data_IF_462940927364
#
_entry.id   IF_462940927364
#
_cell.length_a   1.000
_cell.length_b   1.000
_cell.length_c   1.000
_cell.angle_alpha   90.00
_cell.angle_beta   90.00
_cell.angle_gamma   90.00
#
_symmetry.space_group_name_H-M   'P 1'
#
loop_
_entity.id
_entity.type
_entity.pdbx_description
1 polymer ?
#
# COMPACT_ATOMS: atom_id res chain seq x y z
N UNK A 1 39.43 53.93 -46.51
CA UNK A 1 38.42 52.62 -46.87
C UNK A 1 39.14 51.40 -46.54
N UNK A 2 38.09 50.96 -45.55
CA UNK A 2 38.34 50.04 -44.53
C UNK A 2 36.97 49.24 -44.06
N UNK A 3 37.50 47.71 -44.19
CA UNK A 3 36.43 46.38 -43.13
C UNK A 3 36.43 45.40 -44.25
N UNK A 4 37.08 44.41 -44.13
CA UNK A 4 37.12 43.31 -43.09
C UNK A 4 36.26 42.10 -43.55
N UNK A 5 36.01 41.24 -43.79
CA UNK A 5 35.90 39.84 -43.91
C UNK A 5 35.72 39.50 -42.84
N UNK A 6 34.04 38.81 -42.01
CA UNK A 6 33.74 38.42 -41.14
C UNK A 6 33.13 36.93 -41.43
N UNK A 7 33.87 36.07 -40.90
CA UNK A 7 33.32 34.70 -40.95
C UNK A 7 32.30 34.38 -40.51
N UNK A 8 31.17 33.22 -40.60
CA UNK A 8 30.26 32.70 -40.19
C UNK A 8 29.90 31.14 -40.96
N UNK A 9 30.20 30.22 -39.67
CA UNK A 9 29.97 28.74 -39.91
C UNK A 9 30.38 28.21 -38.27
N UNK A 10 30.46 29.08 -37.13
CA UNK A 10 30.81 28.22 -35.67
C UNK A 10 29.88 28.34 -34.93
N UNK A 11 28.78 28.39 -34.75
CA UNK A 11 28.00 28.55 -34.28
C UNK A 11 26.70 27.29 -34.18
N UNK A 12 27.10 25.88 -35.48
CA UNK A 12 25.97 24.88 -35.18
C UNK A 12 26.79 23.53 -34.41
N UNK A 13 27.99 23.78 -34.51
CA UNK A 13 28.74 22.63 -33.72
C UNK A 13 28.54 23.08 -31.81
N UNK A 14 28.27 23.96 -31.47
CA UNK A 14 28.49 24.46 -29.86
C UNK A 14 26.71 24.14 -29.18
N UNK A 15 25.80 24.64 -30.68
CA UNK A 15 24.57 25.08 -29.90
C UNK A 15 24.21 23.14 -30.28
N UNK A 16 24.92 22.08 -31.03
CA UNK A 16 24.88 20.46 -30.75
C UNK A 16 25.32 20.25 -29.60
N UNK A 17 26.49 21.04 -29.27
CA UNK A 17 27.44 20.33 -28.27
C UNK A 17 26.54 20.73 -26.83
N UNK A 18 26.00 21.77 -26.69
CA UNK A 18 25.80 22.07 -25.28
C UNK A 18 23.83 21.28 -25.31
N UNK A 19 23.18 20.95 -26.47
CA UNK A 19 21.96 20.27 -26.50
C UNK A 19 22.44 18.95 -26.03
N UNK A 20 23.73 18.40 -26.37
CA UNK A 20 23.83 17.22 -25.90
C UNK A 20 24.52 16.95 -24.40
N UNK A 21 24.71 18.40 -23.62
CA UNK A 21 25.77 18.39 -22.26
C UNK A 21 24.24 18.32 -21.32
N UNK A 22 23.37 19.22 -22.08
CA UNK A 22 21.82 19.13 -21.09
C UNK A 22 21.19 18.14 -21.44
N UNK A 23 20.93 17.24 -22.61
CA UNK A 23 20.33 15.56 -22.55
C UNK A 23 21.18 15.14 -21.08
N UNK A 24 22.42 14.74 -21.14
CA UNK A 24 23.01 14.18 -20.23
C UNK A 24 22.94 14.72 -18.44
N UNK A 25 22.94 15.80 -19.02
CA UNK A 25 22.50 16.24 -17.38
C UNK A 25 20.98 16.17 -16.89
N UNK A 26 20.49 16.07 -17.83
CA UNK A 26 18.68 15.56 -17.89
C UNK A 26 18.44 13.87 -17.50
N UNK A 27 19.81 13.14 -18.18
CA UNK A 27 19.92 11.65 -18.16
C UNK A 27 20.15 11.54 -16.58
N UNK A 28 21.15 12.03 -16.17
CA UNK A 28 21.88 11.79 -14.75
C UNK A 28 21.00 12.55 -13.49
N UNK A 29 19.73 13.36 -13.89
CA UNK A 29 19.00 13.82 -12.97
C UNK A 29 17.46 13.41 -12.70
N UNK A 30 17.52 12.07 -13.95
CA UNK A 30 16.75 10.49 -13.69
C UNK A 30 17.58 9.53 -13.44
N UNK A 31 18.58 9.67 -12.74
CA UNK A 31 19.07 8.49 -11.86
C UNK A 31 19.17 7.04 -12.47
N UNK A 32 18.86 6.69 -13.86
CA UNK A 32 19.10 5.40 -14.09
C UNK A 32 19.45 5.61 -15.70
N UNK A 33 20.72 4.69 -15.76
CA UNK A 33 20.86 4.88 -17.14
C UNK A 33 20.21 3.70 -17.85
N UNK A 34 19.88 3.57 -19.08
CA UNK A 34 19.56 2.59 -19.94
C UNK A 34 20.13 1.13 -19.52
N UNK A 35 21.62 1.24 -19.32
CA UNK A 35 21.92 0.08 -19.01
C UNK A 35 22.04 -0.41 -17.93
N UNK A 36 21.55 0.07 -16.92
CA UNK A 36 20.76 -1.14 -15.87
C UNK A 36 19.51 -1.78 -15.96
N UNK A 37 18.61 -0.75 -16.73
CA UNK A 37 17.60 -1.80 -16.68
C UNK A 37 17.97 -3.21 -17.69
N UNK A 38 18.94 -3.26 -18.51
CA UNK A 38 19.49 -4.70 -19.08
C UNK A 38 19.42 -6.14 -18.17
N UNK A 39 19.64 -5.83 -16.93
CA UNK A 39 19.54 -6.69 -15.61
C UNK A 39 17.79 -6.91 -15.31
N UNK A 40 17.24 -6.46 -15.81
CA UNK A 40 15.80 -6.43 -15.39
C UNK A 40 14.83 -7.31 -16.36
N UNK A 41 15.25 -7.79 -16.78
CA UNK A 41 14.39 -8.99 -17.70
C UNK A 41 12.90 -8.92 -17.53
N UNK A 42 12.37 -9.36 -16.53
CA UNK A 42 10.89 -9.76 -15.95
C UNK A 42 10.24 -8.27 -16.09
N UNK A 43 10.75 -7.00 -15.76
CA UNK A 43 10.18 -5.94 -16.02
C UNK A 43 10.29 -5.12 -17.46
N UNK A 44 11.44 -5.72 -18.26
CA UNK A 44 11.30 -5.73 -19.22
C UNK A 44 9.29 -6.31 -20.30
N UNK A 45 9.53 -7.42 -19.74
CA UNK A 45 8.63 -7.75 -20.30
C UNK A 45 7.20 -7.49 -20.54
N UNK A 46 7.14 -7.13 -18.98
CA UNK A 46 6.08 -6.22 -18.53
C UNK A 46 5.96 -4.93 -19.07
N UNK A 47 6.48 -4.16 -19.20
CA UNK A 47 6.72 -3.24 -20.12
C UNK A 47 6.00 -3.31 -21.63
N UNK A 48 6.40 -4.33 -22.44
CA UNK A 48 6.11 -4.92 -23.50
C UNK A 48 5.11 -5.18 -23.60
N UNK A 49 4.28 -5.95 -22.87
CA UNK A 49 2.85 -6.46 -21.85
C UNK A 49 1.77 -5.03 -21.94
N UNK A 50 2.21 -4.24 -21.78
CA UNK A 50 1.91 -2.63 -21.12
C UNK A 50 1.68 -2.04 -22.31
N UNK A 51 2.78 -1.85 -23.33
CA UNK A 51 2.36 -1.48 -24.63
C UNK A 51 1.48 -1.87 -25.33
N UNK A 52 0.79 -3.65 -25.37
CA UNK A 52 0.40 -4.15 -26.48
C UNK A 52 -0.92 -4.00 -25.37
N UNK A 53 -0.97 -4.32 -24.36
CA UNK A 53 -2.30 -4.20 -23.38
C UNK A 53 -2.25 -3.17 -21.88
N UNK A 54 -3.29 -2.48 -22.51
CA UNK A 54 -2.86 -1.83 -20.87
C UNK A 54 -3.38 -2.21 -19.53
N UNK A 55 -2.54 -2.28 -18.54
CA UNK A 55 -2.81 -2.69 -17.55
C UNK A 55 -3.51 -1.52 -16.39
N UNK A 56 -4.50 -2.15 -15.74
CA UNK A 56 -5.22 -1.84 -15.05
C UNK A 56 -5.16 -1.61 -13.94
N UNK A 57 -5.43 -0.69 -12.92
CA UNK A 57 -5.58 -0.58 -11.52
C UNK A 57 -6.76 0.21 -11.34
N UNK A 58 -6.71 0.15 -9.80
CA UNK A 58 -7.57 1.26 -9.60
C UNK A 58 -7.19 2.49 -8.73
N UNK A 59 -6.39 2.82 -8.25
CA UNK A 59 -5.36 3.93 -8.12
C UNK A 59 -4.08 4.34 -9.11
N UNK A 60 -3.61 5.55 -8.86
CA UNK A 60 -1.77 5.27 -9.61
C UNK A 60 -1.33 5.87 -8.56
N UNK A 61 -0.38 5.31 -7.92
CA UNK A 61 1.05 5.32 -7.10
C UNK A 61 2.17 5.70 -7.00
N UNK A 62 2.47 6.64 -7.99
CA UNK A 62 3.42 6.80 -8.91
C UNK A 62 4.53 7.48 -7.74
N UNK A 63 3.93 8.53 -6.71
CA UNK A 63 4.62 8.98 -6.21
C UNK A 63 4.71 8.35 -4.90
N UNK A 64 3.53 7.74 -4.12
CA UNK A 64 3.91 7.21 -3.06
C UNK A 64 5.21 5.56 -2.98
N UNK A 65 4.90 5.12 -4.17
CA UNK A 65 5.74 3.69 -4.30
C UNK A 65 7.03 4.57 -5.15
N UNK A 66 7.52 5.54 -5.15
CA UNK A 66 8.72 6.38 -5.80
C UNK A 66 8.94 5.71 -7.06
N UNK A 67 8.01 5.98 -8.23
CA UNK A 67 8.56 5.26 -9.45
C UNK A 67 8.40 6.58 -9.74
N UNK A 68 9.30 6.73 -11.25
CA UNK A 68 9.41 7.52 -12.03
C UNK A 68 8.83 8.31 -12.55
N UNK A 69 7.60 7.19 -12.79
CA UNK A 69 6.05 8.27 -13.88
C UNK A 69 5.34 6.56 -13.91
N UNK A 70 4.52 6.71 -14.47
CA UNK A 70 2.39 6.08 -14.34
C UNK A 70 3.27 4.58 -15.25
N UNK A 71 3.96 4.61 -16.19
CA UNK A 71 4.05 3.31 -17.19
C UNK A 71 5.27 2.09 -16.02
N UNK A 72 6.43 2.99 -15.45
CA UNK A 72 6.96 2.15 -14.49
C UNK A 72 6.51 1.71 -13.74
N UNK A 73 5.51 2.29 -12.82
CA UNK A 73 4.64 1.54 -12.14
C UNK A 73 3.43 0.37 -12.66
N UNK A 74 2.76 0.63 -13.52
CA UNK A 74 1.70 -0.21 -14.44
C UNK A 74 2.86 -1.18 -14.68
N UNK A 75 3.83 -1.20 -15.08
CA UNK A 75 4.95 -2.35 -15.01
C UNK A 75 5.38 -3.25 -14.00
N UNK A 76 5.76 -2.19 -13.01
CA UNK A 76 6.09 -3.20 -11.73
C UNK A 76 5.11 -3.65 -11.12
N UNK A 77 3.87 -2.88 -11.00
CA UNK A 77 2.57 -3.62 -10.87
C UNK A 77 2.35 -5.12 -11.13
N UNK A 78 2.62 -5.02 -12.36
CA UNK A 78 2.28 -6.56 -13.30
C UNK A 78 3.05 -7.36 -12.69
N UNK A 79 4.52 -7.15 -12.52
CA UNK A 79 5.56 -7.51 -12.20
C UNK A 79 5.19 -8.34 -10.75
N UNK A 80 4.86 -7.84 -9.79
CA UNK A 80 3.97 -7.96 -8.35
C UNK A 80 3.07 -8.84 -8.23
N UNK A 81 2.28 -8.42 -8.88
CA UNK A 81 0.63 -9.12 -9.31
C UNK A 81 1.32 -10.68 -9.54
N UNK A 82 2.13 -11.06 -10.06
CA UNK A 82 2.02 -12.31 -10.65
C UNK A 82 3.22 -12.62 -9.68
N UNK A 83 4.11 -11.95 -9.22
CA UNK A 83 4.95 -12.73 -7.95
C UNK A 83 3.98 -12.87 -6.91
N UNK A 84 3.10 -12.29 -6.69
CA UNK A 84 2.20 -12.75 -5.46
C UNK A 84 1.19 -14.18 -5.53
N UNK A 85 0.48 -13.94 -7.07
CA UNK A 85 0.21 -15.49 -7.87
C UNK A 85 1.24 -16.49 -7.72
N UNK A 86 2.64 -16.34 -7.96
CA UNK A 86 3.31 -17.72 -7.98
C UNK A 86 3.53 -17.68 -6.65
N UNK A 87 3.93 -16.99 -5.64
CA UNK A 87 4.13 -17.15 -3.85
C UNK A 87 2.73 -18.04 -3.34
N UNK A 88 1.11 -17.95 -3.64
CA UNK A 88 0.13 -18.37 -3.68
C UNK A 88 0.11 -19.53 -3.75
N UNK A 89 0.69 -20.38 -4.81
CA UNK A 89 0.69 -21.46 -5.22
C UNK A 89 1.29 -22.44 -4.30
N UNK A 90 2.15 -21.84 -2.80
CA UNK A 90 2.59 -22.83 -2.21
C UNK A 90 1.40 -22.67 -0.91
N UNK A 91 0.68 -23.43 -0.43
CA UNK A 91 -0.52 -23.16 0.55
C UNK A 91 0.67 -23.11 2.07
N UNK A 92 1.55 -23.33 1.94
CA UNK A 92 2.18 -22.68 3.57
C UNK A 92 2.44 -21.41 3.55
N UNK A 93 2.74 -20.59 2.48
CA UNK A 93 2.68 -19.33 2.48
C UNK A 93 1.50 -18.80 2.20
N UNK A 94 0.66 -19.31 2.32
CA UNK A 94 -0.93 -18.63 2.41
C UNK A 94 -1.52 -18.73 3.77
N UNK A 95 -1.57 -19.97 4.43
CA UNK A 95 -1.48 -20.24 5.86
C UNK A 95 -0.66 -19.49 7.05
N UNK A 96 0.55 -19.31 6.78
CA UNK A 96 1.25 -18.08 7.02
C UNK A 96 1.11 -16.86 6.83
N UNK A 97 0.57 -16.57 6.06
CA UNK A 97 0.11 -15.09 5.91
C UNK A 97 -1.08 -14.66 7.20
N UNK A 98 -2.06 -15.46 6.97
CA UNK A 98 -3.26 -15.57 7.77
C UNK A 98 -2.86 -15.58 8.88
N UNK A 99 -2.19 -16.50 9.53
CA UNK A 99 -1.87 -16.79 10.91
C UNK A 99 -0.87 -15.28 11.54
N UNK A 100 0.14 -15.13 11.03
CA UNK A 100 0.83 -13.81 11.44
C UNK A 100 -0.01 -12.89 11.34
N UNK A 101 -1.03 -12.01 10.47
CA UNK A 101 -1.99 -10.93 9.63
C UNK A 101 -2.82 -11.08 11.20
N UNK A 102 -3.58 -12.60 11.50
CA UNK A 102 -4.25 -12.33 12.84
C UNK A 102 -3.10 -12.26 14.33
N UNK A 103 -2.26 -13.00 14.24
CA UNK A 103 -1.58 -12.40 15.38
C UNK A 103 -1.57 -11.04 15.79
N UNK A 104 -0.45 -10.67 14.84
CA UNK A 104 -0.19 -8.92 15.04
C UNK A 104 -1.13 -7.89 15.19
N UNK A 105 -2.22 -8.36 14.23
CA UNK A 105 -3.61 -7.24 14.71
C UNK A 105 -4.10 -7.96 15.78
N UNK A 106 -4.10 -8.82 16.74
CA UNK A 106 -4.70 -9.21 17.47
C UNK A 106 -3.52 -8.85 18.98
N UNK A 107 -2.37 -8.57 19.06
CA UNK A 107 -1.21 -8.32 19.76
C UNK A 107 -1.34 -6.78 19.41
N UNK A 108 -1.80 -6.08 18.82
CA UNK A 108 -2.06 -4.62 18.05
C UNK A 108 -3.26 -3.91 19.17
N UNK A 109 -4.25 -5.08 19.22
CA UNK A 109 -5.53 -4.75 20.44
C UNK A 109 -5.21 -4.95 21.63
N UNK A 110 -4.67 -6.04 21.59
CA UNK A 110 -4.30 -5.94 23.03
C UNK A 110 -3.10 -4.95 23.87
N UNK A 111 -2.18 -4.59 23.19
CA UNK A 111 -1.62 -3.26 23.52
C UNK A 111 -2.40 -2.04 23.69
N UNK A 112 -3.57 -1.67 22.99
CA UNK A 112 -4.24 -0.93 23.61
C UNK A 112 -5.98 -1.20 24.45
N UNK A 113 -5.35 -1.81 25.47
CA UNK A 113 -6.13 -2.98 26.06
C UNK A 113 -7.67 -2.99 25.70
N UNK A 114 -7.72 -3.59 24.61
CA UNK A 114 -9.40 -3.81 23.66
C UNK A 114 -9.76 -4.79 23.80
N UNK A 115 -10.86 -5.87 23.84
CA UNK A 115 -10.98 -7.20 23.95
C UNK A 115 -11.09 -7.51 22.82
N UNK A 116 -10.82 -8.83 22.43
CA UNK A 116 -9.99 -8.88 21.04
C UNK A 116 -11.01 -10.34 20.69
N UNK A 117 -12.58 -10.68 21.34
CA UNK A 117 -13.37 -12.06 20.97
C UNK A 117 -13.99 -11.58 19.65
N UNK A 118 -14.29 -10.46 19.57
CA UNK A 118 -15.18 -10.08 18.50
C UNK A 118 -14.16 -9.79 17.16
N UNK A 119 -13.07 -9.37 17.02
CA UNK A 119 -12.01 -9.33 16.43
C UNK A 119 -11.72 -10.81 15.95
N UNK A 120 -11.62 -11.93 16.40
CA UNK A 120 -10.91 -13.43 16.38
C UNK A 120 -12.38 -13.89 15.48
N UNK A 121 -12.91 -13.79 16.00
CA UNK A 121 -14.64 -14.21 15.35
C UNK A 121 -14.58 -13.60 13.79
N UNK A 122 -14.77 -12.23 13.96
CA UNK A 122 -15.05 -11.62 12.72
C UNK A 122 -13.84 -11.95 11.53
N UNK A 123 -12.73 -11.85 12.04
CA UNK A 123 -10.92 -12.30 11.13
C UNK A 123 -11.29 -14.05 10.46
N UNK A 124 -11.63 -14.69 11.62
CA UNK A 124 -11.93 -15.99 10.94
C UNK A 124 -13.14 -16.73 9.91
N UNK A 125 -14.13 -15.71 10.45
CA UNK A 125 -15.56 -15.56 9.40
C UNK A 125 -15.07 -15.07 7.96
N UNK A 126 -14.30 -13.88 8.26
CA UNK A 126 -13.91 -13.19 6.42
C UNK A 126 -12.70 -14.51 6.10
N UNK A 127 -12.12 -15.26 6.56
CA UNK A 127 -11.09 -16.13 6.11
C UNK A 127 -12.01 -17.09 5.43
N UNK A 128 -12.93 -17.60 6.28
CA UNK A 128 -14.07 -18.64 5.56
C UNK A 128 -14.42 -18.17 4.45
N UNK A 129 -15.41 -17.18 4.63
CA UNK A 129 -15.79 -16.65 3.58
C UNK A 129 -15.35 -15.90 2.36
N UNK A 130 -13.59 -15.77 2.33
CA UNK A 130 -12.32 -15.48 0.86
C UNK A 130 -12.32 -16.78 0.70
N UNK A 131 -12.31 -18.06 1.42
CA UNK A 131 -11.72 -19.34 1.10
C UNK A 131 -12.91 -20.04 0.34
N UNK A 132 -14.14 -19.60 0.45
CA UNK A 132 -15.30 -20.56 -0.50
C UNK A 132 -15.41 -19.80 -1.81
N UNK A 133 -14.90 -20.79 -2.73
CA UNK A 133 -14.62 -20.78 -4.22
C UNK A 133 -15.96 -19.99 -4.73
N UNK A 134 -17.43 -20.39 -4.25
CA UNK A 134 -18.79 -20.09 -4.40
C UNK A 134 -18.97 -18.75 -4.48
N UNK A 135 -18.63 -18.28 -3.50
CA UNK A 135 -18.45 -16.38 -3.46
C UNK A 135 -17.55 -15.71 -4.19
N UNK A 136 -16.50 -15.97 -4.88
CA UNK A 136 -15.72 -15.34 -5.89
C UNK A 136 -16.19 -14.42 -6.91
N UNK A 137 -17.43 -15.07 -7.25
CA UNK A 137 -18.35 -14.38 -8.22
C UNK A 137 -18.69 -12.76 -7.66
N UNK A 138 -19.49 -13.02 -6.55
CA UNK A 138 -20.04 -11.96 -5.90
C UNK A 138 -19.20 -11.07 -5.00
N UNK A 139 -17.79 -11.69 -4.61
CA UNK A 139 -16.91 -10.69 -4.00
C UNK A 139 -16.18 -9.68 -5.41
N UNK A 140 -16.05 -10.58 -6.45
CA UNK A 140 -16.01 -9.47 -7.95
C UNK A 140 -16.52 -8.30 -8.31
N UNK A 141 -18.18 -9.00 -8.38
CA UNK A 141 -18.97 -8.00 -8.31
C UNK A 141 -18.86 -6.61 -7.30
N UNK A 142 -18.78 -7.34 -6.17
CA UNK A 142 -18.66 -6.07 -5.10
C UNK A 142 -17.81 -5.23 -5.18
N UNK A 143 -16.28 -5.59 -5.30
CA UNK A 143 -15.19 -5.24 -5.18
C UNK A 143 -15.06 -4.09 -6.85
N UNK A 144 -15.38 -4.89 -7.57
CA UNK A 144 -15.50 -3.56 -9.03
C UNK A 144 -16.55 -2.30 -8.56
N UNK A 145 -17.22 -2.29 -7.48
CA UNK A 145 -17.96 -0.96 -7.36
C UNK A 145 -16.87 -0.30 -6.67
N UNK A 146 -16.17 -1.03 -5.74
CA UNK A 146 -14.57 0.17 -5.24
C UNK A 146 -13.85 0.26 -6.52
N UNK A 147 -13.86 -0.16 -7.77
CA UNK A 147 -13.16 0.50 -8.56
C UNK A 147 -11.77 -0.69 -8.86
N UNK A 148 -12.10 -1.79 -8.36
CA UNK A 148 -11.30 -2.75 -7.86
C UNK A 148 -11.13 -3.44 -8.94
N UNK A 149 -9.78 -3.08 -10.26
CA UNK A 149 -9.96 -3.83 -11.59
C UNK A 149 -9.78 -4.94 -11.59
N UNK A 150 -9.01 -5.70 -11.19
CA UNK A 150 -8.29 -6.96 -10.43
C UNK A 150 -8.16 -7.53 -9.58
N UNK A 151 -8.09 -8.37 -9.39
CA UNK A 151 -9.10 -9.53 -8.18
C UNK A 151 -7.31 -9.95 -7.37
N UNK A 152 -6.20 -9.30 -7.03
CA UNK A 152 -5.04 -9.95 -7.17
C UNK A 152 -4.77 -9.27 -5.81
N UNK A 153 -4.14 -10.39 -4.86
CA UNK A 153 -3.95 -9.69 -3.21
C UNK A 153 -3.09 -8.71 -2.87
N UNK A 154 -2.45 -7.93 -4.59
CA UNK A 154 -1.76 -6.66 -4.33
C UNK A 154 -2.97 -5.56 -4.00
N UNK A 155 -4.52 -5.71 -5.15
CA UNK A 155 -5.43 -5.02 -5.71
C UNK A 155 -6.19 -5.14 -4.22
N UNK A 156 -6.42 -5.91 -3.74
CA UNK A 156 -7.48 -6.01 -2.48
C UNK A 156 -7.16 -6.30 -1.32
N UNK A 157 -5.34 -6.64 -1.29
CA UNK A 157 -5.47 -6.28 0.33
C UNK A 157 -4.39 -5.05 0.37
N UNK A 158 -3.32 -4.97 -0.56
CA UNK A 158 -2.35 -3.48 -0.37
C UNK A 158 -2.88 -2.31 -0.53
N UNK A 159 -3.16 -2.18 -1.65
CA UNK A 159 -3.71 -0.88 -2.57
C UNK A 159 -5.60 -0.82 -1.63
N UNK A 160 -6.53 -1.45 -2.06
CA UNK A 160 -7.77 -1.21 -1.56
C UNK A 160 -8.10 -1.39 0.18
N UNK A 161 -7.80 -2.26 0.34
CA UNK A 161 -7.70 -2.19 2.39
C UNK A 161 -7.02 -1.27 2.77
N UNK A 162 -5.48 -1.96 2.42
CA UNK A 162 -4.14 -1.24 3.29
C UNK A 162 -4.17 0.33 3.16
N UNK A 163 -4.15 0.29 1.64
CA UNK A 163 -4.02 2.06 1.69
C UNK A 163 -5.27 3.14 1.79
N UNK A 164 -6.49 2.47 1.83
CA UNK A 164 -7.86 3.39 2.31
C UNK A 164 -7.88 3.07 3.26
N UNK A 165 -7.46 2.28 4.29
CA UNK A 165 -7.45 2.42 5.86
C UNK A 165 -6.50 3.01 5.84
N UNK A 166 -5.58 3.69 5.94
CA UNK A 166 -4.87 4.70 6.36
C UNK A 166 -4.92 5.94 5.55
N UNK A 167 -5.06 6.02 4.68
CA UNK A 167 -6.23 7.10 3.69
C UNK A 167 -7.40 7.76 4.94
N UNK A 168 -7.89 7.04 4.91
CA UNK A 168 -9.27 7.35 5.92
C UNK A 168 -8.62 7.87 6.89
N UNK A 169 -8.41 6.85 7.93
CA UNK A 169 -7.23 7.16 8.93
C UNK A 169 -6.85 8.87 9.48
N UNK A 170 -5.90 9.06 7.80
CA UNK A 170 -5.43 10.24 8.03
C UNK A 170 -6.07 11.78 7.98
N UNK A 171 -7.46 11.41 7.76
CA UNK A 171 -8.29 13.08 7.65
C UNK A 171 -9.34 12.69 8.90
N UNK A 172 -9.41 12.96 10.42
CA UNK A 172 -10.32 12.52 10.84
C UNK A 172 -11.50 13.87 11.03
N UNK A 173 -12.60 13.86 10.57
CA UNK A 173 -14.10 14.95 11.15
C UNK A 173 -13.59 15.99 11.95
N UNK A 174 -13.63 17.48 11.56
CA UNK A 174 -13.30 18.67 12.36
C UNK A 174 -13.67 18.43 13.44
N UNK A 175 -15.02 17.75 13.83
CA UNK A 175 -15.47 17.97 15.21
C UNK A 175 -14.93 16.68 16.05
N UNK A 176 -14.06 15.67 15.09
CA UNK A 176 -13.38 14.75 16.30
C UNK A 176 -12.16 15.70 16.68
N UNK A 177 -11.54 15.86 15.71
CA UNK A 177 -10.07 16.69 16.15
C UNK A 177 -10.26 17.89 17.27
N UNK A 178 -11.83 18.64 17.30
CA UNK A 178 -12.10 19.82 18.06
C UNK A 178 -11.77 18.70 19.39
N UNK A 179 -12.74 17.81 19.72
CA UNK A 179 -12.71 16.85 21.45
C UNK A 179 -11.70 16.51 21.48
N UNK A 180 -10.65 15.52 20.72
CA UNK A 180 -9.51 15.37 20.93
C UNK A 180 -8.25 16.11 21.43
N UNK A 181 -7.97 17.56 20.45
CA UNK A 181 -7.23 18.78 21.16
C UNK A 181 -7.57 19.16 22.39
N UNK A 182 -8.91 19.22 22.86
CA UNK A 182 -9.78 20.31 24.13
C UNK A 182 -8.57 19.62 25.30
N UNK A 183 -8.11 20.37 25.85
CA UNK A 183 -7.18 20.15 26.83
C UNK A 183 -8.30 19.81 28.14
N UNK A 184 -9.42 20.14 28.32
CA UNK A 184 -9.95 20.42 29.32
C UNK A 184 -10.88 19.52 29.32
N UNK A 185 -10.61 18.31 28.52
CA UNK A 185 -11.63 16.23 28.35
C UNK A 185 -10.85 15.83 29.13
N UNK A 186 -11.04 15.02 30.04
CA UNK A 186 -10.71 13.27 30.22
C UNK A 186 -10.21 12.83 29.39
N UNK A 187 -9.22 11.98 29.63
CA UNK A 187 -8.60 10.92 28.59
C UNK A 187 -9.61 9.92 27.82
N UNK A 188 -10.33 9.32 28.98
CA UNK A 188 -11.73 8.36 28.49
C UNK A 188 -12.43 9.20 27.98
N UNK A 189 -12.91 9.95 28.41
CA UNK A 189 -13.69 10.95 27.38
C UNK A 189 -13.68 10.99 26.16
N UNK A 190 -12.75 11.66 25.52
CA UNK A 190 -12.16 11.76 24.25
C UNK A 190 -12.00 10.32 23.71
N UNK A 191 -11.69 9.68 24.48
CA UNK A 191 -11.16 7.93 23.67
C UNK A 191 -12.93 7.54 23.17
N UNK A 192 -13.94 7.52 24.06
CA UNK A 192 -15.21 7.67 24.39
C UNK A 192 -15.83 8.36 22.81
N UNK A 193 -15.49 9.40 22.61
CA UNK A 193 -16.38 10.12 21.63
C UNK A 193 -15.60 9.92 20.51
N UNK A 194 -14.36 9.69 20.75
CA UNK A 194 -13.40 9.54 19.47
C UNK A 194 -13.84 7.75 18.50
N UNK A 195 -14.30 6.82 19.53
CA UNK A 195 -14.30 5.63 19.09
C UNK A 195 -16.12 5.33 18.74
N UNK A 196 -17.58 6.85 19.37
CA UNK A 196 -17.94 6.73 18.93
C UNK A 196 -18.24 7.37 17.54
N UNK A 197 -17.64 8.31 17.42
CA UNK A 197 -17.71 8.75 15.90
C UNK A 197 -17.11 7.99 14.40
N UNK A 198 -15.69 7.41 14.86
CA UNK A 198 -15.63 6.07 14.17
C UNK A 198 -16.52 5.40 13.70
N UNK A 199 -17.21 4.18 14.97
CA UNK A 199 -18.65 3.07 14.99
C UNK A 199 -19.48 3.94 13.99
N UNK A 200 -20.07 5.00 14.52
CA UNK A 200 -20.42 5.84 13.49
C UNK A 200 -20.13 6.43 11.97
N UNK A 201 -19.80 6.27 11.99
CA UNK A 201 -19.00 6.06 10.26
C UNK A 201 -19.26 4.60 9.75
N UNK A 202 -18.43 4.05 10.48
CA UNK A 202 -18.89 2.38 9.98
C UNK A 202 -19.98 2.03 9.83
N UNK A 203 -20.70 2.14 10.92
CA UNK A 203 -22.19 1.97 10.95
C UNK A 203 -23.02 2.39 9.53
N UNK A 204 -22.72 3.32 9.12
CA UNK A 204 -23.01 4.46 8.02
C UNK A 204 -22.97 3.96 6.44
N UNK A 205 -21.61 3.30 6.50
CA UNK A 205 -20.94 3.06 6.06
C UNK A 205 -21.34 1.47 5.55
N UNK A 206 -21.92 0.87 6.61
CA UNK A 206 -22.63 -0.83 6.61
C UNK A 206 -23.90 -0.46 5.79
N UNK A 207 -24.53 0.57 6.31
CA UNK A 207 -26.01 0.28 6.10
C UNK A 207 -26.10 0.75 4.51
N UNK A 208 -24.99 1.17 3.65
CA UNK A 208 -25.47 1.59 2.43
C UNK A 208 -24.59 0.39 1.44
N UNK A 209 -24.56 -0.79 2.36
CA UNK A 209 -23.76 -1.84 1.53
C UNK A 209 -25.36 -2.22 1.04
N UNK A 210 -24.73 -2.94 -0.41
CA UNK A 210 -25.82 -3.16 -1.39
C UNK A 210 -25.83 -4.71 -1.46
N UNK A 211 -24.84 -4.96 -0.48
CA UNK A 211 -24.43 -6.85 -0.25
C UNK A 211 -24.46 -6.71 1.08
N UNK A 212 -25.55 -7.04 1.96
CA UNK A 212 -25.45 -7.26 3.65
C UNK A 212 -24.72 -8.12 4.40
N UNK A 213 -24.54 -9.28 3.40
CA UNK A 213 -23.43 -10.15 3.95
C UNK A 213 -22.29 -10.49 2.81
N UNK A 214 -22.02 -9.79 2.29
CA UNK A 214 -20.49 -9.47 0.84
C UNK A 214 -19.33 -9.69 1.45
N UNK A 215 -18.30 -9.16 0.72
CA UNK A 215 -16.78 -8.93 1.83
C UNK A 215 -16.63 -7.86 2.22
N UNK A 216 -17.24 -6.58 1.99
CA UNK A 216 -17.44 -5.35 2.58
C UNK A 216 -18.33 -5.32 4.14
N UNK A 217 -19.31 -6.24 4.39
CA UNK A 217 -19.70 -6.32 5.46
C UNK A 217 -18.68 -7.41 6.45
N UNK A 218 -18.34 -8.12 5.84
CA UNK A 218 -17.30 -8.71 6.88
C UNK A 218 -15.77 -8.16 7.29
N UNK A 219 -15.70 -7.39 6.72
CA UNK A 219 -14.57 -6.47 6.27
C UNK A 219 -14.99 -5.34 7.42
N UNK A 220 -16.28 -4.73 7.69
CA UNK A 220 -16.35 -3.70 8.61
C UNK A 220 -16.60 -4.56 9.98
N UNK A 221 -17.02 -5.62 9.86
CA UNK A 221 -16.77 -6.55 11.64
C UNK A 221 -15.32 -6.15 11.67
N UNK A 222 -14.54 -6.67 11.40
CA UNK A 222 -12.85 -5.93 11.34
C UNK A 222 -12.48 -5.05 11.46
N UNK A 223 -13.23 -3.93 10.88
CA UNK A 223 -12.65 -2.14 10.73
C UNK A 223 -13.45 -1.94 12.15
N UNK A 224 -14.91 -2.44 12.37
CA UNK A 224 -15.21 -2.29 14.20
C UNK A 224 -14.12 -1.86 15.00
N UNK A 225 -13.64 -3.06 15.27
CA UNK A 225 -12.59 -3.31 16.30
C UNK A 225 -11.22 -2.75 16.01
N UNK A 226 -10.73 -2.46 14.66
CA UNK A 226 -9.13 -2.19 14.52
C UNK A 226 -9.48 -0.74 14.15
N UNK A 227 -10.22 -0.01 13.91
CA UNK A 227 -10.27 1.35 13.20
C UNK A 227 -10.31 2.10 14.86
N UNK A 228 -11.10 2.36 16.09
CA UNK A 228 -11.41 2.81 16.73
C UNK A 228 -9.47 2.93 17.51
N UNK A 229 -9.05 2.01 17.57
CA UNK A 229 -7.93 1.62 17.92
C UNK A 229 -6.32 2.56 17.86
N UNK A 230 -6.77 2.36 15.87
CA UNK A 230 -5.62 3.48 15.11
C UNK A 230 -6.50 4.90 15.28
N UNK A 231 -7.47 4.83 15.17
CA UNK A 231 -7.54 6.46 15.27
C UNK A 231 -7.32 7.18 16.81
N UNK A 232 -7.49 6.20 18.12
CA UNK A 232 -7.04 6.77 19.42
C UNK A 232 -5.49 6.35 19.04
N UNK A 233 -4.70 5.73 18.86
CA UNK A 233 -3.43 6.03 18.64
C UNK A 233 -2.65 7.03 17.65
N UNK A 234 -3.19 7.15 16.72
CA UNK A 234 -3.14 8.21 15.70
C UNK A 234 -3.07 9.73 16.21
N UNK A 235 -4.39 9.84 17.09
CA UNK A 235 -4.39 11.47 17.65
C UNK A 235 -5.04 11.63 18.94
N UNK A 236 -4.87 10.27 20.05
CA UNK A 236 -4.68 10.28 21.40
C UNK A 236 -3.46 11.12 21.95
N UNK A 237 -3.92 11.24 23.09
CA UNK A 237 -2.72 11.89 23.91
C UNK A 237 -1.78 10.83 24.59
N UNK A 238 -1.96 9.27 24.42
CA UNK A 238 -0.88 7.87 24.83
C UNK A 238 0.42 8.16 23.40
N UNK A 239 1.41 8.45 23.95
CA UNK A 239 2.49 8.70 23.18
C UNK A 239 2.85 7.15 22.49
N UNK A 240 3.00 6.15 23.81
CA UNK A 240 3.53 5.24 23.23
C UNK A 240 2.56 4.02 22.64
N UNK A 241 1.30 4.45 22.19
CA UNK A 241 0.59 3.88 21.39
C UNK A 241 0.33 4.46 20.46
N UNK A 242 0.85 5.89 20.19
CA UNK A 242 1.04 6.84 19.11
C UNK A 242 2.31 5.80 18.12
N UNK A 243 3.03 6.29 18.92
CA UNK A 243 4.79 5.64 18.38
C UNK A 243 4.18 3.88 17.91
N UNK A 244 3.83 3.17 18.00
CA UNK A 244 3.46 1.81 17.87
C UNK A 244 2.75 2.04 17.15
N UNK A 245 1.57 2.51 16.88
CA UNK A 245 0.82 2.44 15.46
C UNK A 245 0.98 3.20 14.27
N UNK A 246 2.38 4.38 14.64
CA UNK A 246 3.01 5.19 13.35
C UNK A 246 3.42 4.13 12.60
N UNK A 247 4.50 3.15 13.83
CA UNK A 247 5.35 2.38 13.33
C UNK A 247 4.92 1.28 12.42
N UNK A 248 3.59 0.87 13.01
CA UNK A 248 3.41 -0.19 12.71
C UNK A 248 2.39 0.40 10.89
N UNK A 249 1.88 1.43 10.89
CA UNK A 249 1.65 1.82 9.42
C UNK A 249 3.10 2.12 8.73
N UNK A 250 3.90 2.57 9.26
CA UNK A 250 5.28 2.92 8.39
C UNK A 250 6.00 1.45 7.95
N UNK A 251 5.65 0.34 8.80
CA UNK A 251 6.45 -0.94 8.02
C UNK A 251 5.25 -1.30 7.66
N UNK A 252 4.03 -1.46 7.36
CA UNK A 252 3.24 -1.86 6.08
C UNK A 252 3.40 -0.73 4.55
N UNK A 253 3.52 0.40 4.73
CA UNK A 253 3.98 1.32 3.72
C UNK A 253 5.00 0.87 3.05
N UNK A 254 6.40 1.23 3.99
CA UNK A 254 7.49 0.40 3.77
C UNK A 254 8.14 -0.53 2.95
N UNK A 255 7.31 -1.94 3.24
CA UNK A 255 6.81 -3.14 2.56
C UNK A 255 6.83 -2.93 1.14
N UNK A 256 5.24 -1.80 0.77
CA UNK A 256 4.96 -1.57 -0.46
C UNK A 256 6.26 -0.90 -1.17
N UNK A 257 6.56 -0.07 -1.10
CA UNK A 257 7.99 0.40 -1.37
C UNK A 257 9.14 -0.23 -1.84
N UNK A 258 9.39 -0.96 -0.58
CA UNK A 258 10.38 -1.84 -1.48
C UNK A 258 10.27 -3.22 -2.14
N UNK A 259 9.08 -3.51 -2.32
CA UNK A 259 8.47 -4.16 -3.20
C UNK A 259 8.35 -3.75 -4.56
N UNK A 260 8.35 -2.26 -5.04
CA UNK A 260 8.62 -1.72 -5.96
C UNK A 260 10.53 -0.73 -6.29
N UNK A 261 11.12 -1.04 -5.42
CA UNK A 261 12.24 -0.39 -4.77
C UNK A 261 13.10 -1.34 -5.88
N UNK A 262 13.47 -1.35 -6.97
CA UNK A 262 14.71 -1.75 -8.04
C UNK A 262 16.14 -2.36 -7.14
N UNK A 263 16.47 -1.38 -6.13
CA UNK A 263 17.57 -1.71 -5.21
C UNK A 263 17.78 -2.70 -4.33
N UNK A 264 16.22 -3.11 -4.05
CA UNK A 264 16.28 -4.18 -2.96
C UNK A 264 14.74 -5.41 -3.28
N UNK A 265 14.69 -5.22 -4.77
CA UNK A 265 13.48 -6.18 -5.38
C UNK A 265 14.18 -6.55 -7.01
N UNK A 266 14.77 -7.76 -7.11
CA UNK A 266 15.47 -8.39 -8.28
C UNK A 266 14.01 -8.46 -9.32
N UNK A 267 13.84 -7.84 -9.89
CA UNK A 267 13.09 -7.67 -11.43
C UNK A 267 13.68 -8.30 -12.54
N UNK A 268 14.50 -9.29 -12.38
CA UNK A 268 15.44 -10.29 -13.59
C UNK A 268 14.45 -11.17 -13.86
N UNK A 269 13.95 -11.91 -12.84
CA UNK A 269 13.14 -13.19 -12.88
C UNK A 269 11.73 -13.34 -11.87
N UNK A 270 10.34 -14.05 -11.98
CA UNK A 270 9.34 -14.18 -11.44
C UNK A 270 9.67 -14.95 -9.90
N UNK A 271 10.56 -15.83 -9.95
CA UNK A 271 11.19 -16.39 -8.99
C UNK A 271 11.82 -15.71 -8.10
N UNK A 272 12.91 -14.69 -8.23
CA UNK A 272 13.81 -14.08 -7.43
C UNK A 272 12.78 -12.81 -6.67
N UNK A 273 12.24 -12.23 -7.72
CA UNK A 273 11.20 -11.55 -7.45
C UNK A 273 10.18 -11.80 -6.31
N UNK A 274 9.35 -13.13 -6.79
CA UNK A 274 8.77 -14.06 -5.36
C UNK A 274 9.36 -13.94 -4.12
N UNK A 275 10.58 -14.41 -4.27
CA UNK A 275 11.40 -14.52 -2.94
C UNK A 275 11.52 -13.28 -2.42
N UNK A 276 12.15 -12.41 -3.10
CA UNK A 276 12.07 -10.68 -2.29
C UNK A 276 11.10 -10.28 -1.66
N UNK A 277 10.32 -10.80 -2.30
CA UNK A 277 8.64 -10.55 -1.59
C UNK A 277 8.52 -10.85 -0.03
N UNK A 278 8.45 -12.38 -0.33
CA UNK A 278 8.43 -13.53 0.72
C UNK A 278 9.24 -12.78 1.77
N UNK A 279 10.98 -12.35 1.56
CA UNK A 279 11.66 -11.77 2.59
C UNK A 279 11.27 -10.98 3.10
N UNK A 280 10.71 -9.40 2.73
CA UNK A 280 10.55 -8.34 2.90
C UNK A 280 9.52 -8.55 3.68
N UNK A 281 8.78 -9.20 3.18
CA UNK A 281 7.36 -9.76 4.34
C UNK A 281 7.50 -9.81 5.78
N UNK A 282 8.55 -11.23 5.46
CA UNK A 282 9.14 -12.00 6.93
C UNK A 282 9.93 -10.65 7.29
N UNK A 283 10.82 -10.05 7.08
CA UNK A 283 11.31 -9.25 7.85
C UNK A 283 10.47 -7.87 8.56
N UNK A 284 9.48 -7.32 7.64
CA UNK A 284 8.76 -6.41 8.38
C UNK A 284 7.56 -7.25 10.02
N UNK A 285 6.94 -8.16 9.12
CA UNK A 285 6.21 -9.13 10.31
C UNK A 285 7.25 -9.01 11.52
N UNK A 286 8.69 -9.36 11.43
CA UNK A 286 9.58 -9.57 12.70
C UNK A 286 9.72 -8.36 12.99
N UNK A 287 9.89 -7.31 12.45
CA UNK A 287 10.11 -5.73 12.80
C UNK A 287 8.58 -5.40 13.86
N UNK A 288 7.55 -5.41 13.16
CA UNK A 288 6.78 -5.29 14.10
C UNK A 288 6.27 -6.18 15.24
N UNK A 289 6.64 -7.64 14.99
CA UNK A 289 6.61 -8.94 16.79
C UNK A 289 7.53 -8.26 17.35
N UNK A 290 8.44 -7.65 16.96
CA UNK A 290 9.58 -6.83 17.83
C UNK A 290 9.24 -5.64 18.58
N UNK A 291 8.65 -4.97 17.94
CA UNK A 291 8.18 -3.44 18.55
C UNK A 291 6.99 -3.67 19.16
N UNK A 292 6.01 -4.75 19.15
CA UNK A 292 5.04 -5.15 19.82
C UNK A 292 5.14 -5.74 21.30
N UNK A 293 6.97 -6.03 21.17
CA UNK A 293 7.17 -6.64 22.75
C UNK A 293 7.77 -5.74 23.25
N UNK A 294 7.65 -4.51 22.80
CA UNK A 294 8.73 -3.39 24.06
C UNK A 294 7.68 -3.04 25.12
#
# INVERSE_FOLDING_TARGET
MTRSVSDSNLDSAESFASASEFVADLAELNGFSESEYNDYRFYKAAMITHEESPIYCRAVHTELLHCANDNEYLAKLHCVRLAFQYLFKDPAITQWIIETGRQILTDLLCLGDKDIKEFLMGYEDIINYVQDPNNWDDIQKELEQYNVKVMTFYDVCLDFLICDSFCDLGAPPASVKAVVQNRFLSKGFKETALTKAVCSVLKNKKRALKYSDGFMSHFYVISEQLYPLFAWGFFGPDEHLRDICNYFRDQLLGFQADIFDFQKSDYTTLENLSQDILAHMKNRVNNISVKLSQ
#
